data_IF_983441563026
#
_entry.id   IF_983441563026
#
_cell.length_a   1.000
_cell.length_b   1.000
_cell.length_c   1.000
_cell.angle_alpha   90.00
_cell.angle_beta   90.00
_cell.angle_gamma   90.00
#
_symmetry.space_group_name_H-M   'P 1'
#
loop_
_entity.id
_entity.type
_entity.pdbx_description
1 polymer ?
#
# COMPACT_ATOMS: atom_id res chain seq x y z
N UNK A 1 48.68 33.31 36.83
CA UNK A 1 49.07 32.67 35.06
C UNK A 1 47.56 31.28 35.08
N UNK A 2 46.33 31.43 34.89
CA UNK A 2 45.53 31.22 34.40
C UNK A 2 45.42 30.29 32.93
N UNK A 3 46.26 28.87 33.12
CA UNK A 3 46.28 28.29 31.73
C UNK A 3 44.88 27.96 31.67
N UNK A 4 44.02 28.16 30.50
CA UNK A 4 42.82 27.75 30.06
C UNK A 4 43.07 26.64 28.78
N UNK A 5 42.86 25.42 29.85
CA UNK A 5 42.92 24.38 28.70
C UNK A 5 41.66 24.20 28.05
N UNK A 6 41.39 24.97 26.21
CA UNK A 6 40.51 24.70 25.60
C UNK A 6 40.55 23.22 25.13
N UNK A 7 40.18 22.11 25.66
CA UNK A 7 39.55 20.96 25.28
C UNK A 7 38.84 20.78 23.85
N UNK A 8 39.51 21.34 22.77
CA UNK A 8 38.82 20.95 21.57
C UNK A 8 38.66 19.53 21.50
N UNK A 9 37.16 19.08 21.77
CA UNK A 9 36.71 17.83 21.69
C UNK A 9 36.25 17.35 19.66
N UNK A 10 37.73 17.35 19.15
CA UNK A 10 37.51 16.63 18.02
C UNK A 10 36.88 15.47 17.87
N UNK A 11 36.01 15.14 18.34
CA UNK A 11 35.25 13.80 18.21
C UNK A 11 33.71 14.24 17.41
N UNK A 12 33.37 15.26 16.95
CA UNK A 12 32.45 15.57 16.47
C UNK A 12 32.55 16.12 14.90
N UNK A 13 33.99 16.09 14.99
CA UNK A 13 34.49 16.11 13.13
C UNK A 13 34.73 15.16 12.05
N UNK A 14 34.94 14.58 13.02
CA UNK A 14 35.31 12.96 12.56
C UNK A 14 34.05 11.83 12.18
N UNK A 15 33.90 11.51 11.07
CA UNK A 15 32.83 10.24 10.64
C UNK A 15 33.14 9.14 11.92
N UNK A 16 31.77 8.93 13.03
CA UNK A 16 31.77 7.99 13.84
C UNK A 16 30.63 6.44 13.42
N UNK A 17 30.05 6.50 12.85
CA UNK A 17 29.56 5.26 11.93
C UNK A 17 29.85 5.12 10.76
N UNK A 18 29.93 4.13 10.54
CA UNK A 18 30.09 3.65 8.98
C UNK A 18 28.80 4.23 7.75
N UNK A 19 28.78 4.67 6.74
CA UNK A 19 28.00 5.34 6.13
C UNK A 19 27.58 4.27 5.31
N UNK A 20 26.05 3.76 5.74
CA UNK A 20 25.46 3.01 4.80
C UNK A 20 24.18 3.61 4.12
N UNK A 21 23.68 2.72 2.76
CA UNK A 21 22.90 2.95 1.99
C UNK A 21 21.28 2.36 2.56
N UNK A 22 20.65 2.89 2.47
CA UNK A 22 18.88 2.57 2.94
C UNK A 22 17.71 3.21 2.29
N UNK A 23 17.03 1.67 1.88
CA UNK A 23 15.54 2.47 1.87
C UNK A 23 15.09 3.04 3.30
N UNK A 24 14.34 3.86 2.79
CA UNK A 24 13.11 4.52 4.15
C UNK A 24 12.00 3.62 3.83
N UNK A 25 12.08 2.83 3.82
CA UNK A 25 10.64 1.72 3.57
C UNK A 25 10.44 1.04 5.03
N UNK A 26 9.55 1.79 5.92
CA UNK A 26 9.41 1.11 7.50
C UNK A 26 8.48 -0.04 6.96
N UNK A 27 8.88 -1.33 7.62
CA UNK A 27 8.26 -2.30 7.08
C UNK A 27 6.82 -2.79 8.36
N UNK A 28 5.67 -2.94 8.12
CA UNK A 28 4.41 -2.97 8.96
C UNK A 28 4.57 -4.30 9.55
N UNK A 29 2.97 -4.69 10.39
CA UNK A 29 3.23 -6.04 10.92
C UNK A 29 2.94 -7.09 9.78
N UNK A 30 2.32 -7.19 8.40
CA UNK A 30 2.09 -8.12 7.68
C UNK A 30 4.00 -8.27 6.85
N UNK A 31 5.28 -7.64 7.29
CA UNK A 31 6.30 -7.80 7.01
C UNK A 31 6.78 -7.37 5.33
N UNK A 32 5.97 -6.39 4.49
CA UNK A 32 5.49 -5.76 3.88
C UNK A 32 5.42 -4.19 3.98
N UNK A 33 5.87 -3.03 3.32
CA UNK A 33 6.23 -1.70 3.53
C UNK A 33 4.80 -1.61 2.89
N UNK A 34 3.30 -1.08 3.09
CA UNK A 34 2.49 -0.30 2.23
C UNK A 34 2.39 0.56 1.95
N UNK A 35 2.66 1.18 0.49
CA UNK A 35 2.82 2.27 -0.73
C UNK A 35 1.15 2.39 -1.13
N UNK A 36 0.79 3.95 -0.72
CA UNK A 36 -0.66 3.97 -1.75
C UNK A 36 -0.29 5.06 -2.58
N UNK A 37 -1.11 4.42 -3.76
CA UNK A 37 -0.33 5.20 -5.00
C UNK A 37 -1.96 5.86 -5.49
N UNK A 38 -2.13 6.83 -6.41
CA UNK A 38 -3.32 7.51 -6.67
C UNK A 38 -3.29 6.59 -7.78
N UNK A 39 -4.54 5.99 -7.84
CA UNK A 39 -5.14 5.92 -9.75
C UNK A 39 -5.69 6.56 -10.56
N UNK A 40 -4.94 6.88 -11.58
CA UNK A 40 -5.34 7.95 -12.56
C UNK A 40 -6.14 7.00 -13.81
N UNK A 41 -6.33 7.73 -14.54
CA UNK A 41 -7.46 7.12 -15.73
C UNK A 41 -6.19 7.05 -16.30
N UNK A 42 -6.19 5.17 -17.07
CA UNK A 42 -5.11 4.31 -17.80
C UNK A 42 -3.91 3.67 -16.91
N UNK A 43 -4.33 3.77 -15.24
CA UNK A 43 -3.73 2.96 -14.79
C UNK A 43 -2.17 3.60 -14.19
N UNK A 44 -2.14 4.78 -14.97
CA UNK A 44 -0.62 5.01 -14.45
C UNK A 44 -0.49 5.23 -13.18
N UNK A 45 0.38 5.08 -12.53
CA UNK A 45 0.69 5.83 -11.06
C UNK A 45 2.35 6.04 -10.77
N UNK A 46 2.52 7.09 -9.84
CA UNK A 46 3.84 7.33 -9.76
C UNK A 46 4.45 6.93 -7.98
N UNK A 47 5.68 6.63 -7.61
CA UNK A 47 5.59 6.58 -6.05
C UNK A 47 6.88 6.95 -5.87
N UNK A 48 7.65 7.73 -5.05
CA UNK A 48 8.73 8.35 -4.88
C UNK A 48 9.41 7.29 -3.10
N UNK A 49 10.28 6.58 -3.50
CA UNK A 49 10.67 5.70 -2.42
C UNK A 49 12.26 6.36 -2.30
N UNK A 50 11.96 6.94 -0.71
CA UNK A 50 13.33 7.66 -0.17
C UNK A 50 14.31 6.77 0.15
N UNK A 51 15.59 7.17 -0.16
CA UNK A 51 16.68 6.53 -0.28
C UNK A 51 17.42 7.33 1.00
N UNK A 52 18.02 6.90 2.21
CA UNK A 52 18.96 7.33 2.95
C UNK A 52 20.68 7.09 3.33
N UNK A 53 21.60 7.92 3.20
CA UNK A 53 22.60 7.37 3.79
C UNK A 53 22.73 7.98 5.24
N UNK A 54 23.40 6.72 6.13
CA UNK A 54 23.71 6.75 7.37
C UNK A 54 24.94 7.43 7.81
N UNK A 55 25.24 7.63 9.21
CA UNK A 55 25.97 8.27 9.65
C UNK A 55 25.86 9.50 10.43
N UNK A 56 27.10 9.91 11.28
CA UNK A 56 26.86 11.05 11.77
C UNK A 56 27.19 12.31 11.40
N UNK A 57 27.90 12.30 9.99
CA UNK A 57 28.75 13.18 8.91
C UNK A 57 27.70 13.14 7.98
N UNK A 58 27.63 14.72 7.00
CA UNK A 58 27.11 14.33 5.70
C UNK A 58 27.98 13.20 4.83
N UNK A 59 27.14 12.91 4.16
CA UNK A 59 28.11 12.06 2.93
C UNK A 59 29.27 12.82 2.07
N UNK A 60 30.20 12.10 2.19
CA UNK A 60 31.75 12.94 2.42
C UNK A 60 31.75 13.03 0.72
N UNK A 61 30.96 11.48 -0.02
CA UNK A 61 31.41 11.76 -1.53
C UNK A 61 30.20 11.36 -2.56
N UNK A 62 30.46 11.45 -3.77
CA UNK A 62 29.45 10.92 -4.75
C UNK A 62 29.12 9.86 -5.20
N UNK A 63 28.14 9.05 -4.46
CA UNK A 63 27.36 7.46 -4.45
C UNK A 63 26.47 7.40 -5.91
N UNK A 64 26.85 6.32 -6.65
CA UNK A 64 25.83 5.91 -7.48
C UNK A 64 25.36 4.71 -7.35
N UNK A 65 24.12 4.69 -6.41
CA UNK A 65 23.41 3.56 -5.84
C UNK A 65 22.69 2.43 -7.15
N UNK A 66 23.61 1.31 -6.99
CA UNK A 66 22.40 0.37 -7.77
C UNK A 66 21.04 -0.53 -7.12
N UNK A 67 20.52 -0.46 -8.05
CA UNK A 67 18.84 -1.16 -7.28
C UNK A 67 18.53 -2.17 -8.51
N UNK A 68 18.41 -3.02 -7.88
CA UNK A 68 18.26 -4.38 -8.22
C UNK A 68 16.51 -5.19 -7.86
N UNK A 69 15.71 -5.96 -8.70
CA UNK A 69 14.66 -6.64 -8.29
C UNK A 69 15.10 -8.14 -7.27
N UNK A 70 14.21 -8.44 -6.18
CA UNK A 70 15.08 -9.26 -5.39
C UNK A 70 13.64 -10.16 -4.92
N UNK A 71 13.25 -11.17 -6.02
CA UNK A 71 12.35 -12.03 -5.42
C UNK A 71 12.36 -13.04 -4.47
N UNK A 72 13.49 -13.29 -4.24
CA UNK A 72 14.08 -14.38 -3.01
C UNK A 72 13.74 -13.71 -1.26
N UNK A 73 13.72 -12.80 -1.54
CA UNK A 73 13.32 -12.01 -0.67
C UNK A 73 11.53 -11.82 -0.30
N UNK A 74 11.37 -12.09 -0.98
CA UNK A 74 9.55 -12.08 -1.01
C UNK A 74 9.29 -13.32 -1.14
N UNK A 75 9.39 -14.27 -1.57
CA UNK A 75 9.45 -16.07 -0.99
C UNK A 75 10.20 -16.27 0.08
N UNK A 76 11.58 -16.03 0.97
CA UNK A 76 11.28 -16.15 1.83
C UNK A 76 10.45 -15.38 3.47
N UNK A 77 9.55 -14.31 2.50
CA UNK A 77 8.85 -14.48 3.51
C UNK A 77 7.58 -14.84 3.62
N UNK A 78 6.91 -14.91 2.27
CA UNK A 78 5.81 -15.75 1.92
C UNK A 78 5.71 -17.31 2.57
N UNK A 79 7.06 -17.93 2.94
CA UNK A 79 6.85 -19.22 2.93
C UNK A 79 7.13 -19.30 4.31
N UNK A 80 7.88 -18.31 5.16
CA UNK A 80 8.17 -18.21 6.20
C UNK A 80 6.55 -17.38 7.11
N UNK A 81 5.83 -16.34 6.63
CA UNK A 81 4.70 -16.29 7.09
C UNK A 81 3.13 -16.83 6.47
N UNK A 82 2.79 -17.30 5.46
CA UNK A 82 1.97 -18.70 5.03
C UNK A 82 2.01 -19.59 5.13
N UNK A 83 1.04 -20.63 5.75
CA UNK A 83 0.75 -22.23 5.28
C UNK A 83 0.84 -22.14 4.05
N UNK A 84 -0.35 -21.41 3.17
CA UNK A 84 -1.07 -21.90 2.20
C UNK A 84 -0.47 -20.88 0.97
N UNK A 85 -0.31 -21.19 -0.06
CA UNK A 85 0.35 -20.22 -1.55
C UNK A 85 -0.85 -19.30 -1.72
N UNK A 86 -2.10 -19.69 -1.46
CA UNK A 86 -3.46 -18.90 -1.81
C UNK A 86 -3.41 -17.22 -1.29
N UNK A 87 -2.57 -17.35 -0.37
CA UNK A 87 -2.90 -16.25 1.05
C UNK A 87 -0.75 -15.42 0.48
N UNK A 88 -0.05 -15.75 -0.16
CA UNK A 88 0.78 -15.47 -0.59
C UNK A 88 0.98 -14.10 -1.79
N UNK A 89 2.15 -13.35 -1.31
CA UNK A 89 2.17 -12.12 -2.44
C UNK A 89 2.87 -12.46 -3.33
N UNK A 90 2.22 -11.75 -4.23
CA UNK A 90 2.34 -11.92 -5.54
C UNK A 90 3.39 -10.90 -6.15
N UNK A 91 4.87 -11.27 -6.50
CA UNK A 91 5.96 -10.38 -7.28
C UNK A 91 5.39 -9.40 -8.70
N UNK A 92 5.16 -8.36 -8.38
CA UNK A 92 4.72 -7.22 -9.60
C UNK A 92 5.31 -7.50 -10.81
N UNK A 93 4.51 -7.82 -11.80
CA UNK A 93 5.30 -8.20 -13.00
C UNK A 93 5.89 -7.21 -14.01
N UNK A 94 7.31 -7.92 -14.91
CA UNK A 94 8.13 -6.36 -14.92
C UNK A 94 7.50 -5.36 -16.08
N UNK A 95 6.30 -5.92 -16.61
CA UNK A 95 5.69 -5.00 -17.50
C UNK A 95 4.59 -3.78 -16.78
N UNK A 96 4.65 -3.90 -15.18
CA UNK A 96 4.03 -3.69 -14.18
C UNK A 96 4.56 -1.83 -13.39
N UNK A 97 6.00 -1.74 -13.99
CA UNK A 97 6.44 -1.35 -13.63
C UNK A 97 8.10 -0.64 -14.29
N UNK A 98 8.31 0.59 -14.14
CA UNK A 98 9.62 0.70 -14.30
C UNK A 98 10.72 1.87 -13.20
N UNK A 99 11.61 1.62 -12.87
CA UNK A 99 12.74 2.04 -12.39
C UNK A 99 13.70 2.95 -13.07
N UNK A 100 14.64 3.66 -12.58
CA UNK A 100 16.49 3.83 -13.11
C UNK A 100 17.05 2.58 -12.25
N UNK A 101 17.94 1.79 -13.08
CA UNK A 101 18.95 0.93 -12.34
C UNK A 101 20.15 1.46 -11.23
N UNK A 102 20.14 2.76 -11.40
CA UNK A 102 20.73 3.38 -10.21
C UNK A 102 20.54 4.96 -10.02
N UNK A 103 20.49 4.92 -8.76
CA UNK A 103 20.44 6.44 -8.31
C UNK A 103 21.45 7.15 -7.70
N UNK A 104 21.93 8.11 -8.01
CA UNK A 104 23.15 9.31 -7.28
C UNK A 104 22.44 9.61 -6.35
N UNK A 105 23.45 9.57 -4.98
CA UNK A 105 23.74 10.71 -3.96
C UNK A 105 24.77 11.56 -3.73
N UNK A 106 24.61 12.59 -4.26
CA UNK A 106 25.59 13.70 -4.24
C UNK A 106 26.37 14.24 -2.74
N UNK A 107 27.64 13.90 -3.09
CA UNK A 107 28.34 14.29 -1.75
C UNK A 107 27.47 16.06 -1.33
N UNK A 108 27.71 15.60 0.55
CA UNK A 108 26.90 16.77 1.21
C UNK A 108 25.63 16.40 1.20
N UNK A 109 24.81 15.63 0.51
CA UNK A 109 23.55 15.02 0.73
C UNK A 109 22.86 13.97 1.95
N UNK A 110 22.33 14.17 2.08
CA UNK A 110 21.77 12.91 3.24
C UNK A 110 20.90 11.75 2.82
N UNK A 111 20.15 12.03 1.54
CA UNK A 111 19.03 11.11 1.01
C UNK A 111 18.52 11.83 -0.71
N UNK A 112 17.74 11.20 -1.33
CA UNK A 112 17.88 10.84 -2.55
C UNK A 112 16.37 10.09 -2.89
N UNK A 113 15.47 10.39 -4.09
CA UNK A 113 14.71 9.90 -4.01
C UNK A 113 14.69 8.89 -4.62
N UNK A 114 14.27 7.03 -5.20
CA UNK A 114 14.29 6.16 -6.59
C UNK A 114 12.76 6.72 -7.20
N UNK A 115 12.89 7.19 -7.97
CA UNK A 115 11.19 7.49 -8.80
C UNK A 115 10.96 6.41 -9.64
N UNK A 116 9.75 5.41 -9.07
CA UNK A 116 8.74 4.36 -9.63
C UNK A 116 7.61 4.49 -10.12
N UNK A 117 7.96 4.29 -11.45
CA UNK A 117 6.03 4.23 -11.95
C UNK A 117 5.95 3.07 -12.18
N UNK A 118 4.08 2.99 -11.87
CA UNK A 118 3.89 1.62 -12.16
C UNK A 118 2.81 1.78 -13.42
N UNK A 119 2.27 0.71 -14.05
CA UNK A 119 0.91 0.84 -15.12
C UNK A 119 0.26 -0.52 -14.14
N UNK A 120 -0.63 -0.01 -13.49
CA UNK A 120 -2.11 -0.49 -12.97
C UNK A 120 -3.05 -1.17 -13.82
N UNK A 121 -2.90 -0.47 -15.45
CA UNK A 121 -4.03 -0.53 -15.80
C UNK A 121 -4.36 -2.04 -16.22
N UNK A 122 -6.06 -2.76 -16.05
CA UNK A 122 -6.51 -4.11 -16.23
C UNK A 122 -5.68 -4.65 -15.35
N UNK A 123 -4.63 -4.61 -14.24
CA UNK A 123 -4.06 -5.32 -12.96
C UNK A 123 -5.34 -5.97 -12.20
N UNK A 124 -5.32 -7.48 -11.84
CA UNK A 124 -5.96 -8.04 -10.60
C UNK A 124 -5.46 -7.60 -9.50
N UNK A 125 -6.22 -6.38 -8.74
CA UNK A 125 -6.18 -5.82 -7.69
C UNK A 125 -6.72 -6.93 -6.86
N UNK A 126 -7.48 -7.56 -6.78
CA UNK A 126 -7.86 -8.78 -6.14
C UNK A 126 -6.07 -9.33 -5.22
N UNK A 127 -5.10 -9.26 -6.49
CA UNK A 127 -3.68 -10.01 -5.68
C UNK A 127 -3.16 -8.96 -5.21
N UNK A 128 -2.15 -9.60 -3.94
CA UNK A 128 -1.48 -8.64 -3.11
C UNK A 128 -0.31 -8.35 -3.87
N UNK A 129 -0.10 -7.74 -4.68
CA UNK A 129 0.83 -7.25 -5.86
C UNK A 129 1.96 -6.67 -4.79
N UNK A 130 3.46 -6.85 -4.75
CA UNK A 130 4.46 -6.43 -3.92
C UNK A 130 5.74 -6.11 -5.27
N UNK A 131 6.35 -5.46 -5.22
CA UNK A 131 7.82 -4.73 -5.81
C UNK A 131 8.40 -5.04 -4.98
N UNK A 132 9.61 -5.88 -4.63
CA UNK A 132 10.49 -6.50 -4.26
C UNK A 132 11.81 -5.63 -4.58
N UNK A 133 12.66 -4.78 -4.37
CA UNK A 133 13.78 -3.83 -4.57
C UNK A 133 14.65 -4.33 -3.44
N UNK A 134 16.10 -4.39 -3.71
CA UNK A 134 17.16 -4.17 -3.00
C UNK A 134 18.38 -3.61 -3.66
N UNK A 135 18.78 -3.05 -2.39
CA UNK A 135 20.21 -1.99 -2.81
C UNK A 135 21.22 -3.21 -3.39
N UNK A 136 21.62 -3.44 -4.47
CA UNK A 136 22.74 -4.17 -4.98
C UNK A 136 24.17 -3.89 -3.87
N UNK A 137 24.71 -4.95 -3.56
CA UNK A 137 26.36 -4.93 -2.80
C UNK A 137 26.96 -5.56 -3.49
N UNK A 138 27.99 -5.26 -4.19
CA UNK A 138 29.32 -5.45 -5.07
C UNK A 138 30.36 -4.71 -4.08
N UNK A 139 31.61 -5.64 -3.59
CA UNK A 139 33.20 -4.94 -3.44
C UNK A 139 33.33 -3.78 -4.74
N UNK A 140 33.13 -4.12 -5.46
CA UNK A 140 33.54 -2.64 -6.48
C UNK A 140 32.88 -1.52 -6.38
N UNK A 141 31.67 -1.18 -5.89
CA UNK A 141 30.79 -0.11 -5.53
C UNK A 141 31.21 0.77 -4.36
N UNK A 142 31.09 1.85 -4.56
CA UNK A 142 31.88 2.99 -3.85
C UNK A 142 30.56 3.24 -2.30
N UNK A 143 30.13 2.19 -2.12
CA UNK A 143 28.78 2.11 -0.91
C UNK A 143 28.77 0.81 -0.48
N UNK A 144 28.35 0.63 0.58
CA UNK A 144 27.65 -0.41 1.17
C UNK A 144 25.94 -0.20 1.46
N UNK A 145 25.32 -1.34 1.42
CA UNK A 145 24.18 -1.95 1.79
C UNK A 145 23.91 -1.61 3.22
N UNK A 146 22.83 -1.08 3.90
CA UNK A 146 23.03 -1.27 5.27
C UNK A 146 22.15 -3.01 5.99
N UNK A 147 23.52 -3.16 6.61
CA UNK A 147 23.59 -4.51 7.14
C UNK A 147 22.22 -5.49 8.25
N UNK A 148 21.73 -3.91 8.39
CA UNK A 148 20.32 -4.50 9.41
C UNK A 148 19.34 -5.04 8.43
N UNK A 149 19.06 -6.03 8.70
CA UNK A 149 17.30 -6.38 8.14
C UNK A 149 16.79 -5.61 7.44
N UNK A 150 15.71 -5.74 6.22
CA UNK A 150 14.97 -4.76 5.95
C UNK A 150 15.49 -3.29 5.50
N UNK A 151 16.54 -2.96 5.48
CA UNK A 151 17.04 -1.65 5.80
C UNK A 151 17.73 -1.50 3.69
N UNK A 152 18.61 -2.45 3.56
CA UNK A 152 18.75 -2.76 2.30
C UNK A 152 17.62 -3.15 1.34
N UNK A 153 16.45 -3.61 1.92
CA UNK A 153 15.51 -4.41 1.29
C UNK A 153 14.12 -3.52 1.46
N UNK A 154 13.46 -3.57 0.30
CA UNK A 154 12.35 -3.06 0.37
C UNK A 154 10.92 -3.84 -0.30
N UNK A 155 9.99 -4.58 0.76
CA UNK A 155 9.27 -5.28 -0.16
C UNK A 155 7.55 -4.24 0.05
N UNK A 156 7.37 -3.52 -1.63
CA UNK A 156 6.65 -2.55 -1.98
C UNK A 156 5.25 -3.40 -1.78
N UNK A 157 4.01 -3.17 -0.75
CA UNK A 157 3.13 -3.56 -1.64
C UNK A 157 2.40 -2.58 -1.91
N UNK A 158 2.01 -2.64 -3.39
CA UNK A 158 1.58 -1.75 -4.23
C UNK A 158 -0.09 -1.38 -3.84
N UNK A 159 -0.51 -0.35 -3.00
CA UNK A 159 -2.34 -0.58 -2.88
C UNK A 159 -2.68 0.92 -3.27
N UNK A 160 -3.25 0.58 -4.92
CA UNK A 160 -3.60 1.53 -5.48
C UNK A 160 -5.09 2.41 -4.95
N UNK A 161 -5.29 3.68 -4.77
CA UNK A 161 -6.31 4.45 -3.97
C UNK A 161 -6.75 5.45 -4.89
N UNK A 162 -8.31 5.84 -5.46
CA UNK A 162 -9.21 6.28 -5.93
C UNK A 162 -10.13 7.28 -4.66
N UNK A 163 -10.95 7.93 -5.16
CA UNK A 163 -11.79 9.13 -4.76
C UNK A 163 -13.14 8.48 -3.53
N UNK A 164 -12.79 7.09 -3.75
CA UNK A 164 -13.71 6.07 -2.85
C UNK A 164 -13.35 5.17 -2.41
N UNK A 165 -11.87 4.72 -2.32
CA UNK A 165 -11.42 3.63 -1.91
C UNK A 165 -11.03 3.70 -0.42
N UNK A 166 -10.47 3.10 0.42
CA UNK A 166 -10.27 3.64 1.78
C UNK A 166 -11.20 2.02 2.85
N UNK A 167 -11.01 2.89 4.28
CA UNK A 167 -11.64 1.95 5.07
C UNK A 167 -12.67 3.05 5.59
N UNK A 168 -14.34 1.97 5.40
CA UNK A 168 -15.03 2.25 5.65
C UNK A 168 -15.84 1.95 7.16
N UNK A 169 -16.69 2.78 8.22
CA UNK A 169 -17.00 2.56 9.28
C UNK A 169 -18.29 1.91 8.51
N UNK A 170 -18.80 0.53 8.91
CA UNK A 170 -19.70 -0.43 9.10
C UNK A 170 -20.75 -0.52 10.13
N UNK A 171 -20.42 0.08 11.40
CA UNK A 171 -21.27 0.18 12.86
C UNK A 171 -22.64 -0.15 12.02
N UNK A 172 -22.98 0.39 11.23
CA UNK A 172 -24.44 0.84 10.94
C UNK A 172 -24.81 -0.68 10.24
N UNK A 173 -24.13 -1.21 9.94
CA UNK A 173 -24.54 -2.27 8.34
C UNK A 173 -24.92 -3.99 9.34
N UNK A 174 -25.80 -4.51 8.67
CA UNK A 174 -26.18 -5.38 9.13
C UNK A 174 -26.40 -6.98 8.21
N UNK A 175 -25.74 -7.92 8.77
CA UNK A 175 -25.59 -9.07 7.46
C UNK A 175 -26.23 -10.08 8.47
N UNK A 176 -26.82 -10.68 7.15
CA UNK A 176 -28.05 -12.07 8.07
C UNK A 176 -27.86 -12.88 6.72
N UNK A 177 -27.73 -13.96 8.00
CA UNK A 177 -28.10 -15.20 6.64
C UNK A 177 -29.16 -15.82 6.22
N UNK A 178 -29.08 -16.18 4.85
CA UNK A 178 -30.46 -16.52 4.37
C UNK A 178 -30.38 -18.27 4.25
N UNK A 179 -31.43 -18.60 4.73
CA UNK A 179 -31.67 -20.13 4.89
C UNK A 179 -31.61 -20.74 3.20
N UNK A 180 -31.77 -21.99 3.17
CA UNK A 180 -31.92 -22.94 2.13
C UNK A 180 -33.75 -22.57 1.64
N UNK A 181 -34.45 -22.26 2.15
CA UNK A 181 -35.96 -21.89 2.24
C UNK A 181 -36.33 -20.87 1.61
N UNK A 182 -34.59 -19.89 1.58
CA UNK A 182 -35.28 -18.27 1.50
C UNK A 182 -35.42 -17.57 2.51
N UNK A 183 -36.05 -17.79 3.82
CA UNK A 183 -36.27 -17.11 4.66
C UNK A 183 -34.88 -16.61 5.14
N UNK A 184 -34.82 -15.30 5.85
CA UNK A 184 -33.64 -14.51 6.74
C UNK A 184 -33.77 -14.85 7.88
N UNK A 185 -33.03 -15.61 9.14
CA UNK A 185 -33.02 -14.97 10.32
C UNK A 185 -32.32 -13.66 10.81
N UNK A 186 -33.24 -12.99 11.07
CA UNK A 186 -33.22 -11.27 11.65
C UNK A 186 -32.89 -11.54 13.43
N UNK A 187 -32.55 -12.70 13.95
CA UNK A 187 -32.47 -12.55 15.35
C UNK A 187 -30.57 -12.33 15.91
N UNK A 188 -30.25 -12.45 14.91
CA UNK A 188 -28.85 -12.24 15.33
C UNK A 188 -27.87 -11.70 13.81
N UNK A 189 -27.63 -10.49 13.51
CA UNK A 189 -27.11 -9.79 12.65
C UNK A 189 -25.19 -9.98 12.90
N UNK A 190 -24.59 -10.54 11.89
CA UNK A 190 -23.62 -10.41 12.22
C UNK A 190 -22.69 -9.38 11.77
N UNK A 191 -21.63 -8.95 13.49
CA UNK A 191 -21.55 -7.75 13.30
C UNK A 191 -20.23 -7.26 12.40
N UNK A 192 -20.14 -6.30 12.15
CA UNK A 192 -18.89 -5.53 11.19
C UNK A 192 -18.70 -4.65 11.48
N UNK A 193 -17.47 -4.17 12.11
CA UNK A 193 -17.21 -2.60 12.22
C UNK A 193 -16.28 -1.35 11.26
N UNK A 194 -16.19 -2.60 10.38
CA UNK A 194 -15.00 -1.67 9.17
C UNK A 194 -15.23 -2.55 7.67
N UNK A 195 -15.04 -1.73 6.81
CA UNK A 195 -14.84 -2.65 5.65
C UNK A 195 -13.71 -1.89 4.67
N UNK A 196 -12.95 -2.46 4.61
CA UNK A 196 -12.00 -2.35 3.19
C UNK A 196 -12.74 -1.91 2.08
N UNK A 197 -12.38 -0.59 1.34
CA UNK A 197 -12.53 -0.67 -0.39
C UNK A 197 -11.58 -0.57 -0.96
N UNK A 198 -11.17 -1.87 -2.34
CA UNK A 198 -10.20 -1.38 -2.93
C UNK A 198 -10.58 -0.91 -4.49
N UNK A 199 -9.29 -0.22 -4.73
CA UNK A 199 -9.91 -0.02 -6.19
C UNK A 199 -10.03 -0.84 -7.06
N UNK A 200 -11.06 -0.60 -8.43
CA UNK A 200 -11.21 -1.60 -9.63
C UNK A 200 -10.64 -0.38 -10.67
N UNK A 201 -11.16 0.69 -10.94
CA UNK A 201 -10.77 1.60 -11.30
C UNK A 201 -11.05 3.04 -10.83
N UNK A 202 -11.05 4.21 -11.81
CA UNK A 202 -10.89 5.78 -11.18
C UNK A 202 -12.71 5.81 -10.37
N UNK A 203 -13.27 5.19 -10.38
CA UNK A 203 -14.90 5.54 -10.02
C UNK A 203 -15.53 4.07 -9.66
N UNK A 204 -14.21 3.27 -9.56
CA UNK A 204 -15.32 1.76 -9.07
C UNK A 204 -13.90 1.11 -7.88
N UNK A 205 -15.14 0.30 -6.73
CA UNK A 205 -14.34 0.14 -5.93
C UNK A 205 -14.87 -1.36 -5.39
N UNK A 206 -14.59 -2.19 -4.81
CA UNK A 206 -14.82 -3.38 -4.77
C UNK A 206 -14.46 -4.01 -3.07
N UNK A 207 -15.76 -4.24 -2.60
CA UNK A 207 -15.67 -4.96 -0.91
C UNK A 207 -16.13 -6.56 -1.01
N UNK A 208 -15.68 -7.04 -0.26
CA UNK A 208 -16.03 -8.30 -0.06
C UNK A 208 -17.38 -8.25 0.83
N UNK A 209 -18.13 -9.30 0.03
CA UNK A 209 -19.35 -9.51 0.67
C UNK A 209 -19.53 -9.79 1.89
N UNK A 210 -20.97 -9.40 2.57
CA UNK A 210 -21.35 -9.65 4.01
C UNK A 210 -20.01 -9.96 4.65
N UNK A 211 -19.40 -10.99 5.73
CA UNK A 211 -18.54 -10.85 7.20
C UNK A 211 -17.04 -11.38 5.70
N UNK A 212 -16.79 -11.30 4.23
CA UNK A 212 -15.57 -11.91 4.04
C UNK A 212 -14.73 -10.95 4.42
N UNK A 213 -13.13 -11.15 4.46
CA UNK A 213 -12.43 -10.27 4.44
C UNK A 213 -11.16 -10.59 3.74
N UNK A 214 -9.99 -9.81 3.35
CA UNK A 214 -9.03 -10.18 2.42
C UNK A 214 -7.84 -11.72 2.69
N UNK A 215 -8.14 -11.67 4.27
CA UNK A 215 -7.27 -12.84 4.85
C UNK A 215 -8.23 -14.43 4.30
N UNK A 216 -9.21 -14.43 3.52
CA UNK A 216 -10.28 -15.94 3.30
C UNK A 216 -9.65 -16.55 2.43
N UNK A 217 -9.74 -17.61 2.25
CA UNK A 217 -9.12 -18.18 1.08
C UNK A 217 -9.47 -18.25 -0.26
N UNK A 218 -11.45 -18.06 0.38
CA UNK A 218 -12.53 -18.00 -1.31
C UNK A 218 -12.51 -16.77 -1.71
N UNK A 219 -12.03 -16.25 -0.99
CA UNK A 219 -12.30 -13.84 -0.92
C UNK A 219 -12.63 -14.00 -2.61
N UNK A 220 -12.08 -14.39 -3.89
CA UNK A 220 -12.29 -14.09 -4.63
C UNK A 220 -13.44 -14.13 -5.15
N UNK A 221 -14.61 -15.61 -4.85
CA UNK A 221 -15.82 -15.47 -5.20
C UNK A 221 -17.04 -14.82 -4.56
N UNK A 222 -16.45 -13.95 -3.86
CA UNK A 222 -16.98 -12.57 -3.16
C UNK A 222 -16.91 -11.08 -3.36
N UNK A 223 -16.15 -11.27 -4.50
CA UNK A 223 -16.20 -9.52 -4.89
C UNK A 223 -17.32 -8.98 -5.10
N UNK A 224 -17.85 -7.53 -4.80
CA UNK A 224 -18.75 -6.89 -4.98
C UNK A 224 -18.18 -5.64 -5.39
N UNK A 225 -18.82 -5.55 -6.68
CA UNK A 225 -17.96 -3.95 -7.27
C UNK A 225 -19.35 -2.96 -6.78
N UNK A 226 -18.74 -1.65 -6.80
CA UNK A 226 -19.33 -0.73 -6.11
C UNK A 226 -19.12 0.95 -7.35
N UNK A 227 -19.52 1.08 -8.32
CA UNK A 227 -19.05 2.06 -9.37
C UNK A 227 -20.06 3.46 -8.42
N UNK A 228 -19.65 4.20 -8.49
CA UNK A 228 -19.73 5.60 -8.15
C UNK A 228 -20.08 6.76 -9.20
N UNK A 229 -21.12 6.80 -9.59
CA UNK A 229 -21.42 7.85 -11.19
C UNK A 229 -21.14 9.37 -10.86
N UNK A 230 -20.23 9.58 -11.08
CA UNK A 230 -19.92 11.60 -10.13
C UNK A 230 -20.39 12.39 -10.52
N UNK A 231 -21.35 11.98 -12.10
CA UNK A 231 -22.01 13.25 -12.14
C UNK A 231 -23.83 12.73 -11.57
N UNK A 232 -24.68 13.84 -12.30
CA UNK A 232 -25.68 13.52 -12.21
C UNK A 232 -26.58 13.10 -10.08
N UNK A 233 -27.27 12.29 -10.08
CA UNK A 233 -27.37 11.60 -8.99
C UNK A 233 -26.77 10.87 -8.01
N UNK A 234 -25.46 11.10 -8.33
CA UNK A 234 -24.91 10.35 -7.51
C UNK A 234 -24.80 8.81 -7.04
N UNK A 235 -25.19 8.11 -8.24
CA UNK A 235 -26.06 6.79 -8.07
C UNK A 235 -24.70 5.77 -7.69
N UNK A 236 -25.04 4.71 -6.80
CA UNK A 236 -24.08 3.85 -6.21
C UNK A 236 -24.75 2.26 -7.28
N UNK A 237 -23.79 1.86 -8.38
CA UNK A 237 -24.62 0.58 -8.86
C UNK A 237 -23.46 -0.34 -8.15
N UNK A 238 -24.13 -1.98 -8.19
CA UNK A 238 -23.17 -2.68 -7.40
C UNK A 238 -23.48 -3.75 -8.86
N UNK A 239 -22.16 -4.72 -9.16
CA UNK A 239 -22.14 -5.75 -9.82
C UNK A 239 -21.10 -6.71 -9.16
N UNK A 240 -21.31 -8.03 -9.84
CA UNK A 240 -20.47 -9.09 -9.24
C UNK A 240 -19.65 -9.64 -10.67
N UNK A 241 -18.47 -9.80 -11.10
CA UNK A 241 -17.91 -10.45 -11.87
C UNK A 241 -18.25 -12.35 -11.72
N UNK A 242 -18.89 -12.64 -10.55
CA UNK A 242 -18.77 -13.79 -10.28
C UNK A 242 -20.04 -14.46 -10.73
N UNK A 243 -20.64 -15.14 -11.75
CA UNK A 243 -22.08 -15.51 -11.91
C UNK A 243 -22.84 -16.67 -10.64
N UNK A 244 -22.03 -16.91 -10.10
CA UNK A 244 -22.55 -17.89 -9.17
C UNK A 244 -23.08 -16.81 -7.74
N UNK A 245 -22.68 -15.80 -8.05
CA UNK A 245 -23.12 -14.44 -7.15
C UNK A 245 -24.43 -14.62 -7.47
N UNK A 246 -25.82 -14.76 -7.46
CA UNK A 246 -26.69 -13.95 -7.70
C UNK A 246 -26.82 -12.72 -7.18
N UNK A 247 -26.16 -11.78 -7.29
CA UNK A 247 -26.30 -10.45 -6.42
C UNK A 247 -27.39 -10.08 -7.27
N UNK A 248 -28.46 -8.97 -6.13
CA UNK A 248 -29.34 -8.60 -6.50
C UNK A 248 -29.20 -7.50 -5.36
N UNK A 249 -29.22 -6.42 -6.26
CA UNK A 249 -29.75 -4.92 -5.53
C UNK A 249 -31.17 -4.54 -5.00
N UNK A 250 -30.99 -4.28 -3.79
CA UNK A 250 -32.93 -4.29 -3.27
C UNK A 250 -33.04 -2.65 -3.40
N UNK A 251 -32.29 -1.55 -3.37
CA UNK A 251 -32.67 -0.22 -4.23
C UNK A 251 -31.66 0.37 -4.54
N UNK A 252 -32.25 1.62 -5.34
CA UNK A 252 -31.86 2.24 -6.08
C UNK A 252 -30.31 3.25 -4.63
N UNK A 253 -29.53 3.22 -4.74
CA UNK A 253 -28.51 4.15 -3.93
C UNK A 253 -28.07 5.55 -4.30
N UNK A 254 -28.08 6.80 -3.55
CA UNK A 254 -27.13 7.46 -3.92
C UNK A 254 -26.07 7.42 -2.81
N UNK A 255 -25.03 8.11 -3.17
CA UNK A 255 -24.46 8.73 -2.58
C UNK A 255 -23.81 10.17 -1.87
N UNK A 256 -23.20 10.10 -0.71
CA UNK A 256 -22.89 11.99 -0.39
C UNK A 256 -21.39 12.02 -0.01
N UNK A 257 -20.80 12.75 -0.82
CA UNK A 257 -19.15 13.05 -0.33
C UNK A 257 -18.72 14.72 0.46
N UNK A 258 -18.46 14.93 1.82
CA UNK A 258 -18.03 15.55 2.72
C UNK A 258 -16.62 15.81 2.60
N UNK A 259 -16.13 16.90 2.87
CA UNK A 259 -14.85 17.46 3.02
C UNK A 259 -14.85 18.35 3.95
N UNK A 260 -13.85 17.82 5.21
CA UNK A 260 -13.79 18.26 6.74
C UNK A 260 -12.35 18.94 6.76
N UNK A 261 -11.92 19.89 6.84
CA UNK A 261 -10.21 20.23 7.59
C UNK A 261 -10.08 19.17 8.22
N UNK A 262 -8.97 18.96 8.57
CA UNK A 262 -8.40 18.47 10.10
C UNK A 262 -7.85 19.33 10.76
N UNK A 263 -8.95 18.86 11.73
CA UNK A 263 -8.67 20.08 13.36
C UNK A 263 -7.42 20.46 13.76
N UNK A 264 -6.09 19.85 13.70
CA UNK A 264 -4.79 20.44 14.37
C UNK A 264 -4.06 20.76 13.10
N UNK A 265 -4.16 19.64 11.76
CA UNK A 265 -3.50 19.98 10.52
C UNK A 265 -4.26 20.48 9.55
N UNK A 266 -4.62 21.88 9.39
CA UNK A 266 -5.98 22.22 8.41
C UNK A 266 -5.67 22.30 7.03
N UNK A 267 -4.83 21.83 6.40
CA UNK A 267 -4.31 21.99 5.22
C UNK A 267 -4.07 19.97 4.80
N UNK A 268 -4.80 19.41 5.39
CA UNK A 268 -5.67 18.34 5.50
C UNK A 268 -7.03 18.37 5.31
N UNK A 269 -7.48 17.40 4.42
CA UNK A 269 -8.62 17.54 4.27
C UNK A 269 -9.31 15.89 4.06
N UNK A 270 -9.96 15.86 4.92
CA UNK A 270 -11.02 14.26 5.33
C UNK A 270 -11.83 14.26 4.49
N UNK A 271 -11.53 13.26 3.08
CA UNK A 271 -13.03 13.25 2.57
C UNK A 271 -13.35 12.08 3.14
N UNK A 272 -15.35 12.17 3.04
CA UNK A 272 -16.52 11.74 4.02
C UNK A 272 -17.08 10.85 2.73
N UNK A 273 -17.17 9.61 1.89
CA UNK A 273 -18.33 9.16 1.24
C UNK A 273 -19.32 8.52 2.26
N UNK A 274 -20.37 8.67 2.18
CA UNK A 274 -21.34 8.01 2.91
C UNK A 274 -22.34 7.85 1.82
N UNK A 275 -22.54 6.02 2.09
CA UNK A 275 -24.04 5.14 1.30
C UNK A 275 -24.82 4.54 2.20
N UNK A 276 -25.67 4.19 1.61
CA UNK A 276 -26.19 2.67 2.39
C UNK A 276 -27.07 2.07 1.01
N UNK A 277 -25.67 0.99 1.31
CA UNK A 277 -26.76 0.12 0.03
C UNK A 277 -27.57 -1.04 0.23
N UNK A 278 -28.38 -1.62 -0.41
CA UNK A 278 -29.36 -2.83 0.38
C UNK A 278 -28.94 -4.17 -0.69
N UNK A 279 -28.45 -5.47 -0.34
CA UNK A 279 -28.24 -6.37 -1.52
C UNK A 279 -28.45 -7.83 -1.07
N UNK A 280 -28.75 -8.65 -1.48
CA UNK A 280 -29.00 -9.79 -1.53
C UNK A 280 -27.31 -10.73 -2.45
N UNK A 281 -26.81 -11.90 -1.98
CA UNK A 281 -26.25 -12.94 -2.78
C UNK A 281 -26.19 -14.59 -2.33
#
# INVERSE_FOLDING_TARGET
MSVLVISCNSEWDEEQYEQYISFKAPVGDKGVTDIYVRYKQGGEATYRLPMIVSGSLPNGKDRTVHIAVDTDTLDILNAARFGREDLYYVALESNRYAFPSTVDIPAGTFSTLLDITFNLDNIDLFKKWVLPLSIADDPSYNYEGHPRKNYAKALLRVLPFNDYSGTYSTTAMQVYIKNRDGSIDKSEAIPTTTRTAYVVDENTVFFYAGAMDEDLIDRDKYKIKFHFEPDGEKLVKITSDNDKIKLNQLKETSYTIAEVPDVTRPYLLHRYVTFSVDYEF
#
